data_IF_503894531423
#
_entry.id   IF_503894531423
#
_cell.length_a   1.000
_cell.length_b   1.000
_cell.length_c   1.000
_cell.angle_alpha   90.00
_cell.angle_beta   90.00
_cell.angle_gamma   90.00
#
_symmetry.space_group_name_H-M   'P 1'
#
loop_
_entity.id
_entity.type
_entity.pdbx_description
1 polymer ?
#
# COMPACT_ATOMS: atom_id res chain seq x y z
N UNK A 1 -17.66 -24.54 -10.85
CA UNK A 1 -17.60 -22.79 -10.36
C UNK A 1 -15.96 -22.89 -10.36
N UNK A 2 -15.39 -21.67 -11.05
CA UNK A 2 -14.08 -21.88 -10.60
C UNK A 2 -13.91 -20.70 -9.53
N UNK A 3 -12.66 -21.11 -8.84
CA UNK A 3 -12.64 -20.49 -7.12
C UNK A 3 -12.32 -18.90 -7.47
N UNK A 4 -12.44 -18.08 -6.95
CA UNK A 4 -12.55 -16.82 -6.90
C UNK A 4 -11.72 -16.56 -5.65
N UNK A 5 -10.24 -15.35 -5.87
CA UNK A 5 -9.09 -15.27 -4.88
C UNK A 5 -9.29 -13.66 -4.68
N UNK A 6 -8.87 -12.94 -3.44
CA UNK A 6 -8.12 -11.88 -3.67
C UNK A 6 -6.13 -11.95 -3.31
N UNK A 7 -5.83 -11.30 -4.28
CA UNK A 7 -4.05 -11.37 -4.47
C UNK A 7 -4.12 -10.21 -3.65
N UNK A 8 -3.21 -10.66 -2.86
CA UNK A 8 -2.25 -9.46 -1.71
C UNK A 8 -0.56 -9.56 -2.25
N UNK A 9 -0.08 -8.22 -2.22
CA UNK A 9 1.57 -8.15 -2.41
C UNK A 9 1.83 -7.74 -1.12
N UNK A 10 3.14 -7.98 -0.39
CA UNK A 10 3.75 -7.33 0.53
C UNK A 10 2.88 -7.69 2.10
N UNK A 11 2.47 -9.41 2.13
CA UNK A 11 1.49 -9.79 2.94
C UNK A 11 2.39 -10.67 4.24
N UNK A 12 3.73 -10.38 3.62
CA UNK A 12 4.49 -10.80 4.89
C UNK A 12 4.67 -10.15 6.10
N UNK A 13 4.29 -8.80 5.94
CA UNK A 13 3.84 -7.63 7.40
C UNK A 13 2.99 -6.79 7.48
N UNK A 14 2.84 -5.66 8.18
CA UNK A 14 2.27 -4.96 8.39
C UNK A 14 0.95 -4.79 7.71
N UNK A 15 0.57 -3.62 7.25
CA UNK A 15 -0.75 -3.64 6.45
C UNK A 15 -1.34 -4.85 5.21
N UNK A 16 -0.35 -5.54 4.50
CA UNK A 16 -0.41 -6.00 3.88
C UNK A 16 -0.99 -7.96 4.39
N UNK A 17 -0.04 -7.70 5.57
CA UNK A 17 -0.64 -8.76 6.59
C UNK A 17 -1.48 -9.08 7.16
N UNK A 18 -1.65 -7.70 8.29
CA UNK A 18 -3.40 -7.54 8.95
C UNK A 18 -4.51 -7.47 7.57
N UNK A 19 -4.00 -7.29 6.13
CA UNK A 19 -5.53 -7.06 5.34
C UNK A 19 -5.78 -8.40 5.28
N UNK A 20 -4.50 -9.66 5.00
CA UNK A 20 -4.57 -10.83 4.99
C UNK A 20 -5.29 -11.68 6.19
N UNK A 21 -4.99 -11.65 7.07
CA UNK A 21 -5.77 -11.88 7.99
C UNK A 21 -7.11 -11.39 8.33
N UNK A 22 -7.74 -10.24 7.75
CA UNK A 22 -9.07 -9.62 7.84
C UNK A 22 -9.70 -10.49 6.53
N UNK A 23 -9.36 -10.54 5.66
CA UNK A 23 -9.53 -11.83 4.27
C UNK A 23 -10.14 -13.10 4.83
N UNK A 24 -9.14 -13.57 5.35
CA UNK A 24 -9.12 -14.92 6.15
C UNK A 24 -10.15 -15.04 7.10
N UNK A 25 -10.61 -14.03 7.89
CA UNK A 25 -11.30 -13.72 8.99
C UNK A 25 -13.28 -13.75 8.77
N UNK A 26 -13.02 -13.36 7.12
CA UNK A 26 -14.29 -13.00 6.16
C UNK A 26 -14.59 -14.36 5.50
N UNK A 27 -13.66 -15.53 5.46
CA UNK A 27 -13.69 -17.25 4.86
C UNK A 27 -13.11 -17.37 3.18
N UNK A 28 -12.28 -15.97 3.13
CA UNK A 28 -11.69 -15.34 1.69
C UNK A 28 -11.15 -16.31 1.08
N UNK A 29 -10.74 -16.92 0.11
CA UNK A 29 -9.59 -17.39 -0.50
C UNK A 29 -9.01 -16.30 -0.68
N UNK A 30 -7.49 -16.57 -0.27
CA UNK A 30 -6.59 -15.26 -0.75
C UNK A 30 -4.91 -16.04 -1.13
N UNK A 31 -4.13 -15.38 -2.25
CA UNK A 31 -3.27 -15.35 -2.56
C UNK A 31 -2.53 -14.46 -2.16
N UNK A 32 -1.03 -15.01 -1.45
CA UNK A 32 -0.56 -13.93 -0.63
C UNK A 32 1.11 -14.05 -1.07
N UNK A 33 1.98 -12.96 -1.93
CA UNK A 33 2.74 -12.70 -2.01
C UNK A 33 3.85 -12.06 -0.80
N UNK A 34 5.11 -12.27 -0.37
CA UNK A 34 6.16 -11.65 0.29
C UNK A 34 7.44 -12.47 -0.34
N UNK A 35 8.57 -11.75 0.07
CA UNK A 35 10.14 -12.19 0.29
C UNK A 35 10.57 -12.81 1.40
N UNK A 36 9.97 -12.89 2.13
CA UNK A 36 10.78 -13.47 3.58
C UNK A 36 9.66 -14.52 3.89
N UNK A 37 10.15 -15.49 2.76
CA UNK A 37 9.35 -17.32 3.00
C UNK A 37 8.98 -17.48 4.46
N UNK A 38 10.02 -17.33 5.73
CA UNK A 38 9.10 -17.61 7.23
C UNK A 38 7.88 -16.75 7.50
N UNK A 39 8.31 -15.79 7.28
CA UNK A 39 7.07 -14.64 7.53
C UNK A 39 5.90 -15.00 7.09
N UNK A 40 5.79 -15.10 5.80
CA UNK A 40 4.96 -15.67 4.73
C UNK A 40 4.17 -16.35 5.12
N UNK A 41 4.80 -17.69 5.55
CA UNK A 41 4.59 -18.86 6.18
C UNK A 41 4.12 -19.06 7.12
N UNK A 42 4.50 -18.06 8.05
CA UNK A 42 3.29 -18.09 9.53
C UNK A 42 2.22 -16.85 9.23
N UNK A 43 2.29 -15.83 8.11
CA UNK A 43 0.72 -15.38 7.61
C UNK A 43 0.20 -16.33 7.07
N UNK A 44 0.46 -17.30 6.42
CA UNK A 44 -0.31 -18.39 5.84
C UNK A 44 -0.88 -19.40 6.71
N UNK A 45 -0.39 -19.77 7.51
CA UNK A 45 -0.61 -20.99 8.77
C UNK A 45 -1.76 -19.70 9.62
N UNK A 46 -1.38 -18.85 9.88
CA UNK A 46 -2.49 -17.90 11.01
C UNK A 46 -3.82 -17.12 10.03
N UNK A 47 -3.95 -16.78 8.81
CA UNK A 47 -4.85 -16.96 7.79
C UNK A 47 -5.59 -18.43 7.57
N UNK A 48 -4.68 -19.14 7.90
CA UNK A 48 -5.49 -20.44 7.43
C UNK A 48 -6.47 -20.83 9.28
N UNK A 49 -5.61 -20.70 10.39
CA UNK A 49 -6.59 -20.57 11.60
C UNK A 49 -7.58 -19.83 11.85
N UNK A 50 -7.75 -18.29 11.44
CA UNK A 50 -8.78 -17.27 11.05
C UNK A 50 -9.70 -17.87 10.30
N UNK A 51 -10.15 -18.99 9.27
CA UNK A 51 -10.88 -19.25 9.07
C UNK A 51 -11.10 -19.06 6.99
N UNK A 52 -9.69 -18.71 6.74
CA UNK A 52 -8.98 -18.31 5.07
C UNK A 52 -9.69 -19.55 4.87
N UNK A 53 -10.23 -19.52 3.44
CA UNK A 53 -11.12 -20.77 2.36
C UNK A 53 -10.03 -21.69 2.09
N UNK A 54 -9.04 -20.87 1.18
CA UNK A 54 -8.05 -21.70 0.48
C UNK A 54 -6.91 -20.33 0.68
N UNK A 55 -5.71 -20.70 1.23
CA UNK A 55 -4.51 -19.82 1.20
C UNK A 55 -3.17 -20.35 0.42
N UNK A 56 -2.78 -19.46 -0.74
CA UNK A 56 -1.93 -20.00 -1.19
C UNK A 56 -0.53 -18.78 -1.10
N UNK A 57 0.66 -19.34 -0.84
CA UNK A 57 1.96 -18.11 -1.01
C UNK A 57 2.70 -18.57 -2.40
N UNK A 58 3.02 -17.39 -2.59
CA UNK A 58 4.35 -17.17 -3.66
C UNK A 58 5.22 -16.22 -3.04
N UNK A 59 6.42 -17.28 -2.64
CA UNK A 59 7.82 -16.26 -2.45
C UNK A 59 8.60 -15.76 -3.66
N UNK A 60 8.37 -14.69 -3.32
CA UNK A 60 9.60 -13.69 -4.55
C UNK A 60 9.80 -11.96 -4.38
N UNK A 61 10.91 -11.76 -4.39
CA UNK A 61 10.76 -10.20 -4.97
C UNK A 61 10.15 -10.04 -6.09
N UNK A 62 9.37 -9.26 -6.12
CA UNK A 62 8.67 -8.72 -7.54
C UNK A 62 9.26 -7.10 -8.04
N UNK A 63 10.58 -7.22 -7.19
CA UNK A 63 11.35 -6.30 -8.09
C UNK A 63 11.72 -6.07 -9.70
N UNK A 64 11.69 -7.44 -10.51
CA UNK A 64 12.03 -7.41 -11.88
C UNK A 64 10.40 -7.87 -12.39
N UNK A 65 10.64 -7.15 -13.87
CA UNK A 65 9.35 -7.13 -14.51
C UNK A 65 9.16 -8.62 -14.84
N UNK A 66 10.00 -9.65 -14.91
CA UNK A 66 9.58 -10.88 -15.51
C UNK A 66 9.70 -11.53 -14.00
N UNK A 67 9.50 -11.36 -12.95
CA UNK A 67 8.66 -11.58 -11.79
C UNK A 67 7.61 -11.56 -11.49
N UNK A 68 7.39 -10.30 -11.83
CA UNK A 68 6.17 -9.57 -11.79
C UNK A 68 5.03 -10.36 -12.81
N UNK A 69 5.44 -10.32 -13.75
CA UNK A 69 5.12 -11.22 -14.76
C UNK A 69 4.34 -12.59 -14.42
N UNK A 70 5.51 -13.22 -13.73
CA UNK A 70 5.24 -15.29 -13.58
C UNK A 70 4.21 -14.81 -12.14
N UNK A 71 4.42 -13.87 -11.40
CA UNK A 71 3.23 -13.94 -10.54
C UNK A 71 1.44 -13.67 -10.60
N UNK A 72 1.94 -12.72 -11.87
CA UNK A 72 0.47 -12.22 -12.29
C UNK A 72 -0.12 -13.83 -12.84
N UNK A 73 0.48 -14.26 -13.76
CA UNK A 73 0.45 -15.36 -14.70
C UNK A 73 0.19 -16.41 -13.63
N UNK A 74 0.82 -16.46 -12.34
CA UNK A 74 0.75 -17.64 -11.43
C UNK A 74 -0.63 -17.47 -10.82
N UNK A 75 -1.28 -16.10 -10.86
CA UNK A 75 -2.39 -16.07 -9.76
C UNK A 75 -3.75 -16.39 -10.08
N UNK A 76 -3.48 -16.30 -11.72
CA UNK A 76 -4.47 -15.87 -13.21
C UNK A 76 -4.71 -17.61 -13.62
N UNK A 77 -3.69 -18.44 -13.52
CA UNK A 77 -3.83 -20.25 -13.10
C UNK A 77 -4.58 -20.47 -12.31
N UNK A 78 -4.70 -19.96 -10.99
CA UNK A 78 -5.27 -20.60 -9.79
C UNK A 78 -7.14 -20.48 -9.60
N UNK A 79 -7.23 -19.18 -10.80
CA UNK A 79 -8.44 -19.00 -10.77
C UNK A 79 -8.86 -17.32 -10.83
N UNK A 80 -10.53 -17.48 -10.75
CA UNK A 80 -10.38 -15.57 -11.00
C UNK A 80 -10.41 -15.03 -9.67
N UNK A 81 -10.09 -13.45 -10.24
CA UNK A 81 -9.19 -12.49 -9.17
C UNK A 81 -10.25 -11.18 -9.45
N UNK A 82 -11.29 -11.61 -8.08
CA UNK A 82 -12.42 -10.80 -7.29
C UNK A 82 -11.10 -9.75 -6.64
N UNK A 83 -10.14 -9.26 -5.96
CA UNK A 83 -9.55 -8.15 -5.99
C UNK A 83 -7.90 -8.72 -5.55
N UNK A 84 -7.12 -7.66 -6.56
CA UNK A 84 -5.89 -7.29 -6.57
C UNK A 84 -5.59 -6.12 -5.56
N UNK A 85 -4.50 -6.37 -4.12
CA UNK A 85 -4.16 -5.58 -3.34
C UNK A 85 -2.83 -5.15 -3.04
N UNK A 86 -2.40 -4.54 -3.88
CA UNK A 86 -0.83 -4.16 -3.56
C UNK A 86 -0.33 -3.25 -2.54
N UNK A 87 0.11 -3.89 -1.84
CA UNK A 87 0.73 -3.36 -0.17
C UNK A 87 2.46 -3.29 -0.57
N UNK A 88 2.80 -3.74 -1.12
CA UNK A 88 3.79 -3.75 -1.34
C UNK A 88 4.86 -2.10 -1.16
N UNK A 89 6.09 -1.78 -0.99
CA UNK A 89 6.48 -0.70 -0.58
C UNK A 89 7.26 -0.56 0.67
N UNK A 90 8.26 0.38 0.29
CA UNK A 90 8.99 1.10 1.26
C UNK A 90 9.20 2.28 1.27
N UNK A 91 9.90 2.78 2.55
CA UNK A 91 10.32 4.22 2.60
C UNK A 91 11.57 4.61 2.89
N UNK A 92 12.74 5.76 2.88
CA UNK A 92 13.62 6.12 3.25
C UNK A 92 13.80 7.82 3.68
N UNK A 93 13.78 7.71 4.94
CA UNK A 93 13.35 9.52 5.57
C UNK A 93 14.52 9.69 6.25
N UNK A 94 15.98 9.47 5.24
CA UNK A 94 17.11 10.25 4.99
C UNK A 94 17.27 11.48 4.76
N UNK A 95 18.05 12.26 4.99
CA UNK A 95 17.93 13.63 4.08
C UNK A 95 18.29 13.59 2.27
N UNK A 96 17.96 14.42 1.66
CA UNK A 96 17.73 14.42 0.43
C UNK A 96 19.12 14.59 -0.03
N UNK A 97 20.39 15.15 0.56
CA UNK A 97 22.04 14.98 0.53
C UNK A 97 22.43 13.79 0.74
N UNK A 98 21.62 12.97 1.18
CA UNK A 98 22.45 11.76 1.98
C UNK A 98 21.98 10.20 1.18
N UNK A 99 20.63 10.71 0.03
CA UNK A 99 20.50 9.95 -0.38
C UNK A 99 21.21 9.49 -1.68
N UNK A 100 22.00 8.40 -2.19
CA UNK A 100 22.48 7.66 -3.62
C UNK A 100 21.68 7.69 -4.60
N UNK A 101 22.07 7.72 -5.91
CA UNK A 101 21.36 7.49 -7.01
C UNK A 101 20.28 6.21 -6.80
N UNK A 102 21.02 5.13 -6.39
CA UNK A 102 20.58 3.58 -6.34
C UNK A 102 19.50 3.90 -5.61
N UNK A 103 19.72 4.29 -3.98
CA UNK A 103 18.30 4.49 -3.05
C UNK A 103 17.64 4.72 -3.56
N UNK A 104 17.49 5.95 -4.51
CA UNK A 104 16.51 6.77 -5.10
C UNK A 104 15.99 6.18 -6.24
N UNK A 105 16.02 5.27 -7.22
CA UNK A 105 16.05 4.46 -8.12
C UNK A 105 15.24 3.45 -7.33
N UNK A 106 15.94 2.73 -6.59
CA UNK A 106 15.14 1.37 -6.12
C UNK A 106 13.44 1.74 -5.51
N UNK A 107 13.89 2.86 -4.88
CA UNK A 107 12.59 3.44 -3.90
C UNK A 107 11.24 3.69 -5.10
N UNK A 108 11.78 4.39 -5.94
CA UNK A 108 10.77 4.87 -6.95
C UNK A 108 10.19 3.68 -8.20
N UNK A 109 11.61 2.97 -8.10
CA UNK A 109 11.36 1.42 -9.14
C UNK A 109 10.20 0.63 -8.11
N UNK A 110 10.63 0.73 -6.83
CA UNK A 110 9.83 -0.78 -5.79
C UNK A 110 8.23 0.26 -5.97
N UNK A 111 8.05 1.13 -5.55
CA UNK A 111 6.88 2.14 -5.08
C UNK A 111 6.01 2.27 -6.11
N UNK A 112 6.57 2.71 -7.43
CA UNK A 112 5.82 3.02 -8.12
C UNK A 112 5.84 2.50 -9.41
N UNK A 113 7.03 2.29 -10.29
CA UNK A 113 6.66 1.60 -11.35
C UNK A 113 6.17 -0.19 -11.32
N UNK A 114 6.54 -0.37 -10.39
CA UNK A 114 6.07 -2.09 -10.00
C UNK A 114 4.59 -1.78 -9.81
N UNK A 115 4.15 -1.05 -8.76
CA UNK A 115 2.39 -0.78 -8.72
C UNK A 115 1.77 0.02 -10.27
N UNK A 116 2.46 -0.01 -11.06
CA UNK A 116 2.21 0.87 -12.22
C UNK A 116 1.55 -0.80 -12.90
N UNK A 117 2.59 -1.06 -12.97
CA UNK A 117 3.35 -2.73 -14.13
C UNK A 117 2.28 -3.81 -13.49
N UNK A 118 2.16 -3.68 -12.13
CA UNK A 118 1.32 -5.27 -11.68
C UNK A 118 -0.15 -4.60 -11.85
N UNK A 119 -0.50 -3.25 -11.75
CA UNK A 119 -2.09 -2.79 -11.90
C UNK A 119 -2.40 -2.64 -13.53
N UNK A 120 -1.79 -2.43 -14.18
CA UNK A 120 -1.88 -2.93 -15.60
C UNK A 120 -1.87 -4.54 -15.72
N UNK A 121 -1.11 -5.44 -15.09
CA UNK A 121 -1.43 -6.73 -15.70
C UNK A 121 -2.77 -7.64 -14.84
N UNK A 122 -2.98 -6.83 -14.12
CA UNK A 122 -4.31 -7.15 -13.10
C UNK A 122 -5.48 -6.71 -13.59
N UNK A 123 -5.21 -5.31 -14.30
CA UNK A 123 -6.45 -4.60 -14.63
C UNK A 123 -6.32 -5.75 -15.99
N UNK A 124 -5.53 -6.41 -16.95
CA UNK A 124 -5.89 -7.11 -18.53
C UNK A 124 -6.35 -8.42 -18.27
N UNK A 125 -5.84 -9.02 -17.36
CA UNK A 125 -6.46 -10.24 -16.29
C UNK A 125 -8.11 -10.25 -16.19
N UNK A 126 -8.58 -9.30 -15.48
CA UNK A 126 -9.45 -9.21 -14.85
C UNK A 126 -10.60 -8.90 -15.85
N UNK A 127 -10.46 -7.85 -17.14
CA UNK A 127 -10.96 -7.37 -18.02
C UNK A 127 -11.80 -8.99 -18.93
N UNK A 128 -10.83 -9.96 -18.84
CA UNK A 128 -11.41 -10.93 -19.51
C UNK A 128 -11.84 -12.12 -18.78
N UNK A 129 -12.32 -11.99 -17.32
CA UNK A 129 -13.15 -12.78 -16.49
C UNK A 129 -14.36 -12.70 -16.69
N UNK A 130 -15.04 -13.87 -16.16
CA UNK A 130 -16.55 -13.41 -16.11
C UNK A 130 -17.02 -13.42 -14.40
N UNK A 131 -16.22 -12.23 -13.80
CA UNK A 131 -16.56 -12.18 -12.68
C UNK A 131 -17.86 -10.80 -12.55
N UNK A 132 -18.43 -10.51 -11.70
CA UNK A 132 -19.81 -9.76 -11.22
C UNK A 132 -18.89 -7.91 -10.78
N UNK A 133 -17.78 -8.26 -10.01
CA UNK A 133 -17.19 -7.06 -9.71
C UNK A 133 -15.70 -7.22 -9.52
N UNK A 134 -14.58 -6.56 -9.71
CA UNK A 134 -13.49 -6.45 -8.85
C UNK A 134 -13.14 -5.56 -8.51
N UNK A 135 -11.88 -5.37 -7.86
CA UNK A 135 -11.16 -4.12 -7.21
C UNK A 135 -9.83 -4.60 -7.59
N UNK A 136 -9.13 -3.64 -7.36
CA UNK A 136 -7.70 -2.92 -7.50
C UNK A 136 -7.17 -2.06 -6.42
N UNK A 137 -6.53 -2.75 -5.26
CA UNK A 137 -6.64 -1.53 -3.91
C UNK A 137 -5.20 -1.29 -4.24
N UNK A 138 -4.60 0.03 -4.34
CA UNK A 138 -3.28 0.58 -4.23
C UNK A 138 -3.45 1.21 -2.68
N UNK A 139 -1.92 0.85 -2.28
CA UNK A 139 -1.98 1.71 -1.01
C UNK A 139 -0.71 3.00 -1.30
N UNK A 140 -1.15 4.52 -1.16
CA UNK A 140 -0.22 5.44 -1.24
C UNK A 140 0.06 5.82 -0.06
N UNK A 141 -0.14 7.03 0.35
CA UNK A 141 0.04 7.57 1.85
C UNK A 141 -0.15 8.81 1.51
N UNK A 142 -0.37 9.15 3.08
CA UNK A 142 -0.70 10.99 3.47
C UNK A 142 0.63 11.64 2.80
N UNK A 143 2.14 10.94 3.25
CA UNK A 143 3.06 12.01 3.00
C UNK A 143 2.87 12.19 1.52
N UNK A 144 2.23 11.70 0.42
CA UNK A 144 1.97 12.30 -0.93
C UNK A 144 0.78 13.55 -0.85
N UNK A 145 0.40 13.75 0.23
CA UNK A 145 -0.40 14.81 -0.27
C UNK A 145 0.23 15.68 0.71
N UNK A 146 0.71 15.47 1.86
CA UNK A 146 1.56 16.57 3.37
C UNK A 146 2.65 15.98 3.45
N UNK A 147 3.96 16.54 2.29
CA UNK A 147 5.40 16.02 2.32
C UNK A 147 6.03 17.58 3.75
N UNK A 148 6.58 16.26 4.73
CA UNK A 148 7.55 16.46 5.80
C UNK A 148 9.02 16.89 5.16
N UNK A 149 9.83 17.46 6.49
CA UNK A 149 11.37 17.22 5.90
C UNK A 149 11.93 15.58 5.85
N UNK A 150 12.78 15.20 5.30
CA UNK A 150 13.28 13.77 4.83
C UNK A 150 12.49 13.01 4.42
N UNK A 151 11.33 13.18 3.96
CA UNK A 151 10.41 12.81 3.03
C UNK A 151 10.32 12.67 1.58
N UNK A 152 10.92 13.73 1.10
CA UNK A 152 11.04 14.13 -0.68
C UNK A 152 10.34 12.77 -1.13
N UNK A 153 11.44 12.36 -1.28
CA UNK A 153 11.84 10.87 -2.60
C UNK A 153 10.28 9.50 -2.20
N UNK A 154 10.02 9.54 -0.81
CA UNK A 154 9.14 9.14 -0.64
C UNK A 154 8.08 9.71 -0.64
N UNK A 155 7.71 10.13 -0.25
CA UNK A 155 6.30 11.17 -1.09
C UNK A 155 6.03 11.68 -2.17
N UNK A 156 6.92 11.77 -2.82
CA UNK A 156 7.01 11.94 -4.63
C UNK A 156 6.35 10.60 -5.07
N UNK A 157 7.17 9.61 -4.49
CA UNK A 157 6.96 8.30 -5.21
C UNK A 157 5.20 7.93 -4.78
N UNK A 158 4.97 8.09 -3.34
CA UNK A 158 3.33 7.88 -3.21
C UNK A 158 2.36 9.09 -3.59
N UNK A 159 3.17 9.79 -4.12
CA UNK A 159 2.45 11.00 -5.11
C UNK A 159 1.70 10.56 -6.26
N UNK A 160 2.76 9.98 -6.78
CA UNK A 160 2.47 9.21 -7.98
C UNK A 160 1.45 8.00 -8.16
N UNK A 161 2.02 7.27 -7.08
CA UNK A 161 0.61 6.64 -6.84
C UNK A 161 -0.19 6.78 -6.74
N UNK A 162 -0.74 7.88 -5.83
CA UNK A 162 -2.11 8.63 -5.89
C UNK A 162 -2.66 8.89 -7.05
N UNK A 163 -1.88 9.51 -7.73
CA UNK A 163 -1.91 10.42 -9.30
C UNK A 163 -2.31 8.71 -10.34
N UNK A 164 -1.23 7.97 -10.61
CA UNK A 164 -1.65 6.75 -11.01
C UNK A 164 -2.70 6.18 -10.98
N UNK A 165 -3.18 6.04 -9.09
CA UNK A 165 -4.80 5.61 -9.32
C UNK A 165 -5.85 6.55 -9.59
N UNK A 166 -5.71 7.88 -9.73
CA UNK A 166 -6.96 8.70 -10.31
C UNK A 166 -6.81 8.35 -11.91
N UNK A 167 -5.56 8.25 -12.56
CA UNK A 167 -5.89 8.02 -14.12
C UNK A 167 -6.27 6.46 -14.51
N UNK A 168 -5.86 5.63 -13.78
CA UNK A 168 -6.41 4.49 -13.84
C UNK A 168 -7.94 4.01 -13.63
N UNK A 169 -8.10 4.82 -12.11
CA UNK A 169 -10.12 4.76 -12.08
C UNK A 169 -10.51 5.14 -13.59
N UNK A 170 -9.42 6.23 -14.31
CA UNK A 170 -11.10 6.94 -15.36
C UNK A 170 -10.44 6.24 -16.49
N UNK A 171 -9.60 5.16 -16.76
CA UNK A 171 -9.00 4.74 -17.42
C UNK A 171 -10.12 3.16 -17.99
N UNK A 172 -10.39 2.66 -16.34
CA UNK A 172 -11.45 1.30 -16.13
C UNK A 172 -13.06 1.85 -16.13
N UNK A 173 -13.40 3.53 -16.04
CA UNK A 173 -14.55 3.80 -15.68
C UNK A 173 -15.60 2.98 -16.23
N UNK A 174 -15.82 2.84 -17.37
CA UNK A 174 -16.89 1.93 -17.99
C UNK A 174 -16.56 0.34 -17.75
N UNK A 175 -15.59 -0.35 -16.76
CA UNK A 175 -15.60 -1.47 -16.79
C UNK A 175 -16.06 -1.42 -15.52
N UNK A 176 -16.52 -3.33 -15.12
CA UNK A 176 -16.59 -4.05 -13.91
C UNK A 176 -15.77 -3.60 -13.37
N UNK A 177 -14.33 -3.08 -12.93
CA UNK A 177 -13.29 -2.97 -12.15
C UNK A 177 -13.13 -1.68 -11.52
N UNK A 178 -13.29 -1.39 -10.17
CA UNK A 178 -13.05 -0.44 -9.15
C UNK A 178 -11.95 -0.34 -8.81
N UNK A 179 -11.47 1.03 -9.10
CA UNK A 179 -9.95 1.27 -8.22
C UNK A 179 -10.33 1.98 -6.94
N UNK A 180 -9.55 1.32 -5.88
CA UNK A 180 -9.52 2.31 -4.43
C UNK A 180 -7.96 2.56 -4.42
N UNK A 181 -7.92 3.80 -3.81
CA UNK A 181 -6.75 4.31 -3.29
C UNK A 181 -6.88 4.19 -1.71
N UNK A 182 -5.71 4.04 -0.96
CA UNK A 182 -6.03 3.79 0.45
C UNK A 182 -4.36 5.12 0.65
N UNK A 183 -4.80 5.81 1.45
CA UNK A 183 -3.80 6.75 1.98
C UNK A 183 -3.54 6.69 3.75
N UNK A 184 -2.68 5.92 4.23
CA UNK A 184 -2.28 5.80 5.42
C UNK A 184 -1.60 6.72 5.79
N UNK A 185 -1.62 7.76 7.05
CA UNK A 185 -0.87 8.28 8.08
C UNK A 185 0.52 7.36 8.61
N UNK A 186 1.34 7.21 9.75
CA UNK A 186 1.74 6.48 9.90
C UNK A 186 1.15 5.60 10.71
N UNK A 187 1.51 4.29 10.29
CA UNK A 187 1.54 2.87 10.97
C UNK A 187 2.36 2.54 11.82
N UNK A 188 1.80 1.87 12.96
CA UNK A 188 2.48 1.36 13.90
C UNK A 188 2.63 0.15 13.02
N UNK A 189 4.13 -0.20 12.40
CA UNK A 189 5.07 -1.81 11.87
C UNK A 189 5.99 -1.46 11.70
N UNK A 190 6.54 -2.62 11.66
CA UNK A 190 8.20 -3.04 11.25
C UNK A 190 8.64 -1.69 9.95
N UNK A 191 7.87 -1.22 9.22
CA UNK A 191 8.31 -0.23 8.21
C UNK A 191 8.99 0.56 8.61
N UNK A 192 8.78 1.24 9.62
CA UNK A 192 9.75 2.29 10.34
C UNK A 192 11.25 1.70 10.69
N UNK A 193 11.15 0.58 10.95
CA UNK A 193 12.65 0.36 11.17
C UNK A 193 13.87 -0.09 10.21
N UNK A 194 13.43 -0.12 8.65
CA UNK A 194 13.86 -0.24 7.99
C UNK A 194 14.19 1.42 6.95
N UNK A 195 13.00 2.52 7.16
CA UNK A 195 12.53 3.29 6.51
C UNK A 195 13.73 4.46 7.36
N UNK A 196 13.47 4.43 8.76
CA UNK A 196 14.00 5.31 9.87
C UNK A 196 14.91 4.94 10.54
N UNK A 197 16.08 4.51 9.97
CA UNK A 197 16.95 4.12 10.65
C UNK A 197 17.79 4.77 12.09
N UNK A 198 17.89 6.19 11.91
CA UNK A 198 18.23 6.58 13.47
C UNK A 198 17.20 6.65 14.57
N UNK A 199 15.52 6.25 13.54
CA UNK A 199 14.60 6.56 14.54
C UNK A 199 14.16 7.82 14.62
N UNK A 200 14.57 9.22 14.02
CA UNK A 200 14.51 10.68 14.34
C UNK A 200 13.35 10.69 13.88
N UNK A 201 12.29 10.21 12.60
CA UNK A 201 11.39 10.82 11.63
C UNK A 201 9.62 9.93 12.89
N UNK A 202 10.28 8.86 13.21
CA UNK A 202 9.37 7.67 13.92
C UNK A 202 8.74 8.42 15.22
N UNK A 203 9.60 8.89 15.83
CA UNK A 203 9.63 9.60 17.04
C UNK A 203 8.48 10.50 17.06
N UNK A 204 9.04 11.58 15.89
CA UNK A 204 7.79 12.76 15.42
C UNK A 204 6.74 12.67 15.10
N UNK A 205 6.10 11.48 14.73
CA UNK A 205 5.12 11.30 14.14
C UNK A 205 4.39 10.08 15.00
N UNK A 206 4.73 8.70 15.76
CA UNK A 206 4.42 7.91 16.43
C UNK A 206 3.13 8.66 17.28
N UNK A 207 2.85 9.81 17.83
CA UNK A 207 1.54 9.88 18.44
C UNK A 207 0.10 9.98 17.54
N UNK A 208 0.59 10.11 16.16
CA UNK A 208 -0.70 10.19 15.26
C UNK A 208 -0.45 8.65 14.87
N UNK A 209 0.15 7.50 14.96
CA UNK A 209 0.19 6.32 14.40
C UNK A 209 -1.11 5.70 14.69
N UNK A 210 -1.57 5.22 13.52
CA UNK A 210 -2.50 3.83 13.53
C UNK A 210 -2.22 2.42 13.60
N UNK A 211 -2.72 1.76 14.31
CA UNK A 211 -2.39 0.37 13.59
C UNK A 211 -3.11 0.27 12.41
N UNK A 212 -1.85 -1.35 11.82
CA UNK A 212 -2.59 -1.74 10.41
C UNK A 212 -3.89 -2.77 10.36
N UNK A 213 -4.24 -2.83 11.58
CA UNK A 213 -5.57 -3.50 11.66
C UNK A 213 -6.90 -2.76 11.03
N UNK A 214 -6.54 -1.19 11.94
CA UNK A 214 -7.83 -0.44 11.53
C UNK A 214 -7.55 0.16 9.98
N UNK A 215 -6.42 0.04 9.28
CA UNK A 215 -6.21 0.43 7.85
C UNK A 215 -6.78 -0.75 7.22
N UNK A 216 -6.13 -2.23 7.53
CA UNK A 216 -7.46 -3.15 7.11
C UNK A 216 -8.52 -3.48 7.26
N UNK A 217 -9.27 -2.92 8.03
CA UNK A 217 -10.96 -2.92 8.29
C UNK A 217 -11.54 -1.79 7.25
N UNK A 218 -10.56 -0.52 7.73
CA UNK A 218 -10.93 0.70 6.05
C UNK A 218 -10.94 0.36 4.95
N UNK A 219 -10.02 -0.90 4.78
CA UNK A 219 -9.71 -0.99 3.60
C UNK A 219 -10.80 -1.88 3.01
N UNK A 220 -11.55 -2.79 4.07
CA UNK A 220 -12.37 -3.98 3.49
C UNK A 220 -13.71 -3.17 3.53
N UNK A 221 -14.23 -2.05 4.11
CA UNK A 221 -15.15 -1.66 4.03
C UNK A 221 -14.80 -0.66 2.37
N UNK A 222 -14.15 0.21 2.66
CA UNK A 222 -13.51 0.65 1.07
C UNK A 222 -14.01 -0.06 -0.46
N UNK A 223 -13.53 -1.36 -0.38
CA UNK A 223 -13.53 -2.13 -1.44
C UNK A 223 -14.80 -2.95 -1.70
N UNK A 224 -15.46 -3.63 -0.37
CA UNK A 224 -16.72 -3.36 -0.43
C UNK A 224 -17.49 -2.34 -1.12
N UNK A 225 -18.07 -1.46 -0.59
CA UNK A 225 -18.15 0.06 -1.16
C UNK A 225 -18.10 0.41 -2.55
N UNK A 226 -16.86 0.32 -3.06
CA UNK A 226 -16.80 0.43 -3.88
C UNK A 226 -15.38 1.78 -3.85
N UNK A 227 -15.78 2.36 -2.38
CA UNK A 227 -15.04 3.60 -2.56
C UNK A 227 -13.93 3.73 -3.16
N UNK A 228 -13.14 5.15 -3.48
CA UNK A 228 -12.16 5.24 -4.69
C UNK A 228 -11.27 5.98 -3.83
N UNK A 229 -10.91 6.69 -2.87
CA UNK A 229 -10.19 7.22 -2.06
C UNK A 229 -10.69 6.92 -0.19
N UNK A 230 -9.55 6.53 0.68
CA UNK A 230 -9.81 6.70 1.79
C UNK A 230 -8.69 6.74 2.35
N UNK A 231 -8.66 8.01 3.54
CA UNK A 231 -7.26 8.71 3.85
C UNK A 231 -7.32 8.14 5.43
N UNK A 232 -6.34 7.32 6.43
CA UNK A 232 -6.54 6.97 7.70
C UNK A 232 -5.29 7.89 7.91
N UNK A 233 -5.46 8.04 9.14
CA UNK A 233 -7.04 8.76 9.64
C UNK A 233 -7.42 9.73 9.02
N UNK A 234 -9.32 9.71 8.91
CA UNK A 234 -9.85 10.69 8.41
C UNK A 234 -9.34 12.79 8.25
N UNK A 235 -8.88 12.78 9.64
CA UNK A 235 -8.37 14.07 10.19
C UNK A 235 -7.19 14.25 8.94
N UNK A 236 -6.38 13.42 8.46
CA UNK A 236 -5.72 13.87 7.32
C UNK A 236 -6.04 14.69 6.14
N UNK A 237 -7.47 14.08 5.53
CA UNK A 237 -8.08 14.39 4.44
C UNK A 237 -8.46 16.11 4.74
N UNK A 238 -8.63 16.15 5.87
CA UNK A 238 -8.95 18.02 6.34
C UNK A 238 -7.91 19.00 6.64
N UNK A 239 -6.89 18.18 7.40
CA UNK A 239 -5.62 18.91 7.33
C UNK A 239 -5.19 18.88 5.70
N UNK A 240 -4.70 18.66 4.86
CA UNK A 240 -4.89 18.33 3.31
C UNK A 240 -5.56 19.58 2.59
N UNK A 241 -6.61 19.58 2.46
CA UNK A 241 -7.72 20.49 2.51
C UNK A 241 -7.32 22.15 2.58
N UNK A 242 -6.85 22.28 4.48
CA UNK A 242 -6.81 23.42 5.08
C UNK A 242 -5.79 23.91 4.32
N UNK A 243 -4.31 22.95 4.06
CA UNK A 243 -2.89 23.29 3.90
C UNK A 243 -3.09 23.55 2.93
N UNK A 244 -4.22 23.41 1.75
CA UNK A 244 -4.47 24.10 0.27
C UNK A 244 -4.70 25.56 0.04
N UNK A 245 -5.48 25.97 1.18
CA UNK A 245 -6.07 27.01 1.33
C UNK A 245 -4.80 28.27 1.85
N UNK A 246 -3.97 27.94 2.44
CA UNK A 246 -2.74 28.12 2.72
C UNK A 246 -1.00 27.29 3.06
N UNK A 247 -1.02 27.63 1.42
CA UNK A 247 0.33 26.47 1.53
C UNK A 247 1.69 27.02 1.93
N UNK A 248 1.91 28.18 1.74
CA UNK A 248 3.30 28.46 2.91
C UNK A 248 3.51 28.88 3.61
N UNK A 249 2.12 29.42 4.55
CA UNK A 249 1.86 28.81 5.96
C UNK A 249 2.13 27.91 6.75
N UNK A 250 1.44 27.10 5.46
CA UNK A 250 1.31 25.39 6.53
C UNK A 250 2.52 24.76 6.49
N UNK A 251 3.09 24.86 5.07
CA UNK A 251 4.34 23.90 5.22
C UNK A 251 5.32 25.00 6.09
N UNK A 252 5.42 26.21 6.53
CA UNK A 252 6.68 27.01 7.34
C UNK A 252 6.26 26.14 8.91
N UNK A 253 4.88 26.04 9.56
CA UNK A 253 3.83 25.23 10.40
C UNK A 253 4.99 23.98 10.48
N UNK A 254 4.38 23.01 9.84
CA UNK A 254 5.59 21.86 9.54
C UNK A 254 7.47 21.84 10.10
N UNK A 255 7.58 22.66 9.33
CA UNK A 255 9.21 22.84 8.99
C UNK A 255 9.37 23.20 10.86
N UNK A 256 8.61 24.54 11.20
CA UNK A 256 8.75 24.46 12.28
C UNK A 256 8.58 23.44 13.60
N UNK A 257 7.39 22.67 13.24
CA UNK A 257 7.23 21.72 14.38
C UNK A 257 7.91 20.50 14.41
N UNK A 258 8.32 20.17 13.39
CA UNK A 258 9.59 19.56 12.90
C UNK A 258 11.09 19.72 13.71
N UNK A 259 11.38 21.01 13.65
CA UNK A 259 12.70 21.51 14.33
C UNK A 259 12.49 21.42 15.84
N UNK A 260 11.49 22.16 16.55
CA UNK A 260 10.92 21.55 17.96
C UNK A 260 10.97 20.37 18.62
N UNK A 261 10.51 19.12 17.77
CA UNK A 261 10.99 17.80 17.47
C UNK A 261 12.61 17.43 18.22
N UNK A 262 13.48 17.94 17.21
CA UNK A 262 14.83 17.76 17.07
C UNK A 262 15.22 18.40 18.37
N UNK A 263 14.86 19.34 18.98
CA UNK A 263 15.40 19.78 20.30
C UNK A 263 14.47 19.42 21.17
N UNK A 264 13.94 18.10 21.23
CA UNK A 264 13.31 17.72 22.79
C UNK A 264 14.36 16.27 23.44
N UNK A 265 15.49 16.32 22.88
CA UNK A 265 16.62 15.25 23.39
C UNK A 265 17.72 15.79 24.78
#
# INVERSE_FOLDING_TARGET
>A
MSQTYTVITGASSGIGQAFAYKMASEGRNIIINGRNEKRLNETKKQAKELGAGQVLAYTADLVTGDEAEKFAQYCFDKGQIENFVHCLGFGDFSAISDQAYSQIAKLTHTNLLLTMFLSKRFAAGMLHQDTKANNITLIASVAGLIQTPKSAVYAASKAGVHAFANGLRQDLWSTKIKVTCILPGPVDTAFFDIADKDGSYFKNVQSFATTPEIVADKMATAIERGQFEVVVPFYYDIMNRLMRLAPSLAYRLIHMSYEKGQFRD
#
